data_IF_404674552477
#
_entry.id   IF_404674552477
#
_cell.length_a   1.000
_cell.length_b   1.000
_cell.length_c   1.000
_cell.angle_alpha   90.00
_cell.angle_beta   90.00
_cell.angle_gamma   90.00
#
_symmetry.space_group_name_H-M   'P 1'
#
loop_
_entity.id
_entity.type
_entity.pdbx_description
1 polymer ?
#
# COMPACT_ATOMS: atom_id res chain seq x y z
N UNK A 1 -92.59 75.93 58.51
CA UNK A 1 -91.14 75.68 58.30
C UNK A 1 -91.32 74.25 57.94
N UNK A 2 -92.25 73.26 57.93
CA UNK A 2 -91.68 72.05 58.44
C UNK A 2 -91.41 71.41 56.28
N UNK A 3 -92.09 72.34 55.33
CA UNK A 3 -91.91 71.78 53.89
C UNK A 3 -90.83 72.00 53.24
N UNK A 4 -90.11 72.62 54.38
CA UNK A 4 -88.12 72.93 53.33
C UNK A 4 -87.37 72.11 53.83
N UNK A 5 -87.31 71.93 54.97
CA UNK A 5 -87.03 70.45 55.83
C UNK A 5 -86.62 69.25 55.28
N UNK A 6 -88.04 68.98 54.89
CA UNK A 6 -88.20 67.71 54.11
C UNK A 6 -87.60 67.63 52.77
N UNK A 7 -87.97 68.39 52.16
CA UNK A 7 -87.66 68.53 50.43
C UNK A 7 -85.46 68.79 50.90
N UNK A 8 -85.08 69.46 51.16
CA UNK A 8 -83.53 69.57 51.89
C UNK A 8 -82.69 68.14 52.07
N UNK A 9 -83.72 67.29 52.93
CA UNK A 9 -83.45 65.96 53.15
C UNK A 9 -83.55 64.85 52.26
N UNK A 10 -84.48 65.03 51.42
CA UNK A 10 -84.72 64.44 49.88
C UNK A 10 -83.76 64.74 49.22
N UNK A 11 -83.19 65.89 48.84
CA UNK A 11 -82.14 66.41 47.93
C UNK A 11 -80.83 66.15 48.51
N UNK A 12 -80.72 66.33 49.71
CA UNK A 12 -79.63 65.30 50.27
C UNK A 12 -79.11 63.99 50.12
N UNK A 13 -80.66 63.19 50.41
CA UNK A 13 -80.60 62.14 50.25
C UNK A 13 -80.32 61.58 48.66
N UNK A 14 -81.11 62.40 47.98
CA UNK A 14 -81.12 62.36 46.40
C UNK A 14 -79.43 62.34 45.89
N UNK A 15 -78.53 63.53 46.34
CA UNK A 15 -77.42 63.63 46.07
C UNK A 15 -76.26 62.62 46.48
N UNK A 16 -76.71 62.12 48.13
CA UNK A 16 -76.00 60.95 48.39
C UNK A 16 -76.23 59.71 47.78
N UNK A 17 -77.40 59.42 46.79
CA UNK A 17 -77.81 58.15 46.04
C UNK A 17 -76.73 58.25 45.61
N UNK A 18 -76.76 59.53 44.32
CA UNK A 18 -75.97 59.90 43.31
C UNK A 18 -74.36 59.93 43.36
N UNK A 19 -74.10 60.34 44.30
CA UNK A 19 -72.81 60.17 44.76
C UNK A 19 -71.97 58.39 44.75
N UNK A 20 -73.09 57.95 45.61
CA UNK A 20 -73.02 55.76 45.94
C UNK A 20 -73.36 55.85 44.37
N UNK A 21 -74.11 56.14 43.90
CA UNK A 21 -74.45 55.30 42.22
C UNK A 21 -73.29 55.60 41.75
N UNK A 22 -72.52 56.89 41.80
CA UNK A 22 -71.55 57.45 40.37
C UNK A 22 -70.19 57.04 40.99
N UNK A 23 -69.48 56.12 42.48
CA UNK A 23 -68.51 55.72 42.43
C UNK A 23 -68.86 54.28 42.38
N UNK A 24 -70.23 53.84 42.79
CA UNK A 24 -70.40 51.97 42.37
C UNK A 24 -70.03 52.02 40.79
N UNK A 25 -70.54 52.97 39.57
CA UNK A 25 -70.37 52.83 38.56
C UNK A 25 -69.41 53.11 38.37
N UNK A 26 -67.91 53.58 39.06
CA UNK A 26 -66.65 53.97 38.46
C UNK A 26 -65.99 52.63 38.93
N UNK A 27 -65.78 52.41 40.04
CA UNK A 27 -65.80 50.82 40.35
C UNK A 27 -66.24 49.84 39.93
N UNK A 28 -67.14 49.70 39.29
CA UNK A 28 -67.38 48.78 38.31
C UNK A 28 -67.04 48.73 36.96
N UNK A 29 -66.08 50.02 36.20
CA UNK A 29 -66.07 50.07 35.57
C UNK A 29 -64.33 49.50 35.81
N UNK A 30 -63.88 50.07 37.26
CA UNK A 30 -62.52 50.08 37.12
C UNK A 30 -62.13 48.52 37.27
N UNK A 31 -63.24 47.41 37.64
CA UNK A 31 -63.44 46.19 37.97
C UNK A 31 -63.80 45.60 36.62
N UNK A 32 -63.86 45.81 35.45
CA UNK A 32 -64.28 45.60 34.30
C UNK A 32 -62.88 45.39 33.80
N UNK A 33 -62.09 46.46 33.84
CA UNK A 33 -61.13 47.09 33.12
C UNK A 33 -59.98 46.14 33.75
N UNK A 34 -59.95 45.86 35.00
CA UNK A 34 -59.21 44.90 35.70
C UNK A 34 -59.39 43.39 34.93
N UNK A 35 -60.63 42.94 35.34
CA UNK A 35 -60.96 41.47 34.90
C UNK A 35 -60.27 41.19 33.14
N UNK A 36 -60.27 42.57 32.34
CA UNK A 36 -59.25 42.02 31.20
C UNK A 36 -57.72 42.21 31.39
N UNK A 37 -57.35 42.90 32.46
CA UNK A 37 -56.41 42.23 32.83
C UNK A 37 -55.93 41.15 32.65
N UNK A 38 -56.68 40.69 33.85
CA UNK A 38 -56.11 39.61 34.25
C UNK A 38 -56.51 38.19 33.16
N UNK A 39 -57.37 38.69 32.26
CA UNK A 39 -57.41 37.63 31.26
C UNK A 39 -56.16 37.58 30.29
N UNK A 40 -55.23 39.33 30.00
CA UNK A 40 -54.11 38.91 29.35
C UNK A 40 -53.27 38.32 30.40
N UNK A 41 -53.00 38.36 31.53
CA UNK A 41 -52.44 37.75 32.59
C UNK A 41 -51.99 36.19 32.02
N UNK A 42 -53.47 35.61 31.99
CA UNK A 42 -53.71 34.17 31.77
C UNK A 42 -53.16 33.91 30.51
N UNK A 43 -53.85 34.15 29.40
CA UNK A 43 -52.73 34.54 28.26
C UNK A 43 -51.69 34.50 27.97
N UNK A 44 -50.91 35.37 28.70
CA UNK A 44 -49.56 35.30 28.96
C UNK A 44 -48.90 34.59 29.88
N UNK A 45 -49.31 33.97 30.76
CA UNK A 45 -49.54 32.90 31.33
C UNK A 45 -48.93 31.36 30.87
N UNK A 46 -50.42 31.41 29.68
CA UNK A 46 -50.38 29.90 28.88
C UNK A 46 -49.13 30.12 28.07
N UNK A 47 -48.90 31.01 28.03
CA UNK A 47 -47.98 31.30 26.65
C UNK A 47 -46.53 31.19 27.30
N UNK A 48 -46.00 31.70 27.92
CA UNK A 48 -45.11 31.12 29.26
C UNK A 48 -44.83 29.74 29.47
N UNK A 49 -46.10 28.82 30.11
CA UNK A 49 -46.32 27.67 29.94
C UNK A 49 -45.99 26.76 28.55
N UNK A 50 -46.64 27.39 27.58
CA UNK A 50 -46.27 27.01 26.13
C UNK A 50 -44.52 26.72 25.88
N UNK A 51 -44.41 28.03 26.05
CA UNK A 51 -42.70 28.40 26.13
C UNK A 51 -41.77 27.16 26.58
N UNK A 52 -41.81 26.90 28.35
CA UNK A 52 -41.44 26.01 28.69
C UNK A 52 -41.51 24.75 28.54
N UNK A 53 -42.64 24.10 27.93
CA UNK A 53 -42.97 22.88 27.81
C UNK A 53 -41.84 22.71 26.25
N UNK A 54 -42.19 24.12 25.30
CA UNK A 54 -41.13 23.57 24.05
C UNK A 54 -39.49 23.74 24.33
N UNK A 55 -39.37 24.28 25.31
CA UNK A 55 -37.46 24.60 25.65
C UNK A 55 -37.59 22.90 26.29
N UNK A 56 -38.31 22.49 27.44
CA UNK A 56 -38.18 21.36 28.22
C UNK A 56 -38.23 19.88 26.52
N UNK A 57 -38.76 20.15 25.72
CA UNK A 57 -38.88 19.21 24.09
C UNK A 57 -37.49 19.59 23.65
N UNK A 58 -37.07 20.46 23.67
CA UNK A 58 -35.76 21.35 22.64
C UNK A 58 -34.90 20.37 23.52
N UNK A 59 -34.71 20.54 24.86
CA UNK A 59 -33.46 19.97 25.93
C UNK A 59 -33.82 18.38 25.60
N UNK A 60 -34.66 17.52 25.88
CA UNK A 60 -35.06 16.22 25.40
C UNK A 60 -34.36 15.93 24.37
N UNK A 61 -34.51 16.80 22.76
CA UNK A 61 -34.11 16.47 21.95
C UNK A 61 -32.53 16.82 21.18
N UNK A 62 -32.53 17.63 22.07
CA UNK A 62 -30.68 18.08 22.18
C UNK A 62 -29.82 16.85 22.97
N UNK A 63 -30.30 16.17 23.80
CA UNK A 63 -29.94 15.47 24.59
C UNK A 63 -30.02 14.21 23.95
N UNK A 64 -31.04 13.84 23.02
CA UNK A 64 -30.68 12.81 22.14
C UNK A 64 -30.14 12.65 21.17
N UNK A 65 -29.64 13.47 20.74
CA UNK A 65 -29.27 14.17 19.60
C UNK A 65 -27.29 13.89 19.99
N UNK A 66 -26.92 14.37 21.67
CA UNK A 66 -26.09 14.30 22.15
C UNK A 66 -25.58 12.99 22.36
N UNK A 67 -26.41 11.74 22.77
CA UNK A 67 -26.38 10.85 22.74
C UNK A 67 -26.31 9.82 21.94
N UNK A 68 -26.53 10.05 20.66
CA UNK A 68 -26.40 9.85 19.49
C UNK A 68 -25.23 10.21 18.40
N UNK A 69 -24.71 11.10 18.90
CA UNK A 69 -23.37 12.04 18.38
C UNK A 69 -22.39 11.09 19.05
N UNK A 70 -22.25 10.62 20.56
CA UNK A 70 -21.69 10.34 20.90
C UNK A 70 -21.41 9.08 20.03
N UNK A 71 -22.26 8.03 20.04
CA UNK A 71 -22.49 6.79 19.56
C UNK A 71 -21.84 6.62 18.52
N UNK A 72 -22.41 7.86 17.40
CA UNK A 72 -21.56 8.05 16.17
C UNK A 72 -20.19 7.98 16.38
N UNK A 73 -19.59 8.72 16.88
CA UNK A 73 -18.15 9.09 17.23
C UNK A 73 -17.59 7.85 17.51
N UNK A 74 -17.97 7.57 18.42
CA UNK A 74 -18.01 5.70 19.00
C UNK A 74 -17.89 4.72 17.98
N UNK A 75 -18.92 4.56 16.86
CA UNK A 75 -18.44 3.80 15.78
C UNK A 75 -17.82 4.70 14.48
N UNK A 76 -17.49 5.61 14.60
CA UNK A 76 -16.27 5.98 13.36
C UNK A 76 -15.15 5.51 13.80
N UNK A 77 -14.93 5.67 15.39
CA UNK A 77 -13.48 5.35 15.94
C UNK A 77 -12.88 3.94 15.88
N UNK A 78 -14.10 2.98 15.95
CA UNK A 78 -13.78 1.64 15.92
C UNK A 78 -13.80 1.16 14.67
N UNK A 79 -14.25 2.03 13.46
CA UNK A 79 -13.88 1.75 11.89
C UNK A 79 -12.35 2.65 11.49
N UNK A 80 -12.18 3.54 12.12
CA UNK A 80 -10.82 3.92 11.82
C UNK A 80 -9.72 3.08 12.24
N UNK A 81 -9.72 2.39 13.81
CA UNK A 81 -9.02 1.52 14.26
C UNK A 81 -8.89 0.37 13.24
N UNK A 82 -10.23 -0.22 12.91
CA UNK A 82 -10.04 -1.34 12.09
C UNK A 82 -9.25 -0.97 10.66
N UNK A 83 -9.71 0.17 10.50
CA UNK A 83 -8.87 0.29 8.57
C UNK A 83 -7.41 0.71 9.26
N UNK A 84 -7.28 0.92 10.44
CA UNK A 84 -5.20 0.84 10.35
C UNK A 84 -4.81 -0.40 10.44
N UNK A 85 -5.85 -1.25 11.20
CA UNK A 85 -5.34 -2.97 10.89
C UNK A 85 -5.04 -3.21 9.71
N UNK A 86 -6.24 -2.91 8.50
CA UNK A 86 -6.56 -3.39 7.63
C UNK A 86 -5.69 -2.66 6.97
N UNK A 87 -4.99 -1.57 6.81
CA UNK A 87 -3.70 -1.01 6.19
C UNK A 87 -2.30 -1.60 6.16
N UNK A 88 -2.10 -1.99 7.77
CA UNK A 88 -0.78 -2.22 7.89
C UNK A 88 -0.64 -4.10 7.63
N UNK A 89 -2.38 -4.67 7.82
CA UNK A 89 -1.63 -5.88 7.11
C UNK A 89 -1.63 -5.64 5.50
N UNK A 90 -2.10 -4.95 4.79
CA UNK A 90 -2.17 -4.94 3.25
C UNK A 90 -0.63 -4.06 3.03
N UNK A 91 -0.30 -3.59 3.98
CA UNK A 91 1.50 -2.72 3.37
C UNK A 91 2.20 -4.36 3.97
N UNK A 92 1.84 -5.00 4.98
CA UNK A 92 2.60 -6.52 5.56
C UNK A 92 2.70 -7.34 4.29
N UNK A 93 1.39 -7.31 3.18
CA UNK A 93 0.93 -8.41 2.26
C UNK A 93 1.73 -8.23 0.86
N UNK A 94 1.64 -6.52 0.78
CA UNK A 94 2.31 -5.93 -0.59
C UNK A 94 4.08 -6.41 -0.53
N UNK A 95 4.26 -5.92 0.75
CA UNK A 95 5.93 -6.32 1.39
C UNK A 95 6.12 -7.72 1.03
N UNK A 96 5.72 -8.73 1.63
CA UNK A 96 5.67 -10.40 1.28
C UNK A 96 5.68 -10.60 -0.12
N UNK A 97 4.34 -9.94 -0.84
CA UNK A 97 4.24 -10.11 -2.48
C UNK A 97 5.26 -9.68 -2.89
N UNK A 98 6.06 -8.19 -2.87
CA UNK A 98 7.33 -7.96 -3.86
C UNK A 98 8.37 -8.69 -2.72
N UNK A 99 8.42 -8.80 -1.88
CA UNK A 99 10.03 -10.14 -1.41
C UNK A 99 9.88 -11.52 -1.84
N UNK A 100 8.73 -11.98 -2.05
CA UNK A 100 8.67 -13.44 -1.97
C UNK A 100 7.92 -14.40 -2.75
N UNK A 101 7.63 -13.47 -4.02
CA UNK A 101 5.94 -13.59 -5.03
C UNK A 101 7.96 -13.30 -6.31
N UNK A 102 8.15 -14.17 -7.23
CA UNK A 102 8.48 -13.55 -8.19
C UNK A 102 7.78 -13.11 -9.37
N UNK A 103 7.67 -11.89 -10.25
CA UNK A 103 6.59 -11.76 -11.44
C UNK A 103 6.93 -12.93 -12.45
N UNK A 104 6.00 -13.40 -12.95
CA UNK A 104 5.94 -14.37 -14.04
C UNK A 104 6.73 -13.72 -15.13
N UNK A 105 7.14 -12.38 -15.67
CA UNK A 105 7.80 -12.11 -16.51
C UNK A 105 9.43 -12.56 -16.24
N UNK A 106 10.15 -12.01 -14.73
CA UNK A 106 10.81 -12.51 -14.70
C UNK A 106 11.15 -13.80 -14.57
N UNK A 107 10.22 -14.74 -14.43
CA UNK A 107 10.65 -16.69 -14.73
C UNK A 107 10.53 -16.84 -16.06
N UNK A 108 9.75 -15.80 -16.76
CA UNK A 108 9.96 -16.11 -18.57
C UNK A 108 11.23 -15.66 -19.12
N UNK A 109 12.06 -14.64 -18.24
CA UNK A 109 13.07 -13.95 -18.50
C UNK A 109 14.47 -14.99 -18.14
N UNK A 110 14.14 -15.84 -17.53
CA UNK A 110 15.31 -16.48 -16.82
C UNK A 110 15.20 -17.45 -17.54
N UNK A 111 13.90 -18.41 -18.01
CA UNK A 111 13.67 -19.80 -18.40
C UNK A 111 13.52 -19.93 -19.97
N UNK A 112 13.32 -18.62 -20.80
CA UNK A 112 13.33 -18.59 -22.28
C UNK A 112 14.51 -18.74 -22.61
N UNK A 113 15.46 -19.65 -23.36
CA UNK A 113 16.33 -19.87 -24.33
C UNK A 113 16.37 -19.20 -24.97
N UNK A 114 15.14 -18.62 -25.70
CA UNK A 114 15.03 -17.12 -26.93
C UNK A 114 15.51 -15.75 -25.97
N UNK A 115 15.40 -15.39 -25.60
CA UNK A 115 15.59 -14.19 -24.86
C UNK A 115 17.50 -14.27 -24.48
N UNK A 116 18.00 -13.00 -24.69
CA UNK A 116 19.47 -12.91 -24.93
C UNK A 116 19.44 -12.78 -23.38
N UNK A 117 21.01 -12.82 -22.72
CA UNK A 117 21.69 -13.20 -21.17
C UNK A 117 22.21 -11.23 -21.37
N UNK A 118 21.47 -10.66 -21.11
CA UNK A 118 21.69 -9.38 -21.02
C UNK A 118 21.73 -9.04 -19.09
N UNK A 119 22.25 -7.50 -19.29
CA UNK A 119 22.31 -7.23 -17.70
C UNK A 119 21.30 -7.46 -16.71
N UNK A 120 19.99 -7.23 -17.42
CA UNK A 120 18.74 -7.44 -16.61
C UNK A 120 18.90 -8.57 -16.38
N UNK A 121 19.25 -9.67 -16.91
CA UNK A 121 19.28 -11.12 -16.46
C UNK A 121 19.94 -11.18 -15.30
N UNK A 122 21.21 -10.60 -15.45
CA UNK A 122 21.73 -11.14 -14.22
C UNK A 122 21.16 -10.23 -12.99
N UNK A 123 20.57 -8.99 -13.07
CA UNK A 123 19.83 -8.19 -12.17
C UNK A 123 18.66 -9.24 -11.39
N UNK A 124 18.13 -9.74 -12.45
CA UNK A 124 16.58 -10.55 -12.03
C UNK A 124 17.21 -12.30 -11.35
N UNK A 125 17.94 -12.62 -12.20
CA UNK A 125 19.01 -14.33 -11.36
C UNK A 125 19.51 -13.49 -9.75
N UNK A 126 20.04 -12.20 -9.23
CA UNK A 126 20.82 -12.09 -8.30
C UNK A 126 18.96 -11.89 -7.15
N UNK A 127 18.11 -11.16 -8.15
CA UNK A 127 17.04 -10.96 -7.47
C UNK A 127 16.20 -12.52 -6.64
N UNK A 128 16.00 -13.01 -7.78
CA UNK A 128 15.43 -14.06 -7.48
C UNK A 128 16.33 -15.32 -6.17
N UNK A 129 17.65 -14.78 -6.86
CA UNK A 129 18.29 -15.61 -5.95
C UNK A 129 18.41 -14.95 -3.97
N UNK A 130 18.52 -13.91 -3.76
CA UNK A 130 17.76 -13.11 -2.40
C UNK A 130 16.92 -13.77 -2.35
N UNK A 131 15.42 -13.70 -3.04
CA UNK A 131 14.08 -14.51 -2.59
C UNK A 131 14.57 -15.79 -1.58
N UNK A 132 15.49 -16.93 -2.54
CA UNK A 132 15.16 -17.91 -2.46
C UNK A 132 16.09 -18.34 -1.30
N UNK A 133 17.37 -17.49 -0.13
CA UNK A 133 18.07 -17.13 0.49
C UNK A 133 16.87 -16.92 2.09
N UNK A 134 16.09 -15.76 1.39
CA UNK A 134 15.27 -14.81 2.35
C UNK A 134 14.02 -16.16 2.66
N UNK A 135 13.44 -16.98 1.55
CA UNK A 135 12.54 -18.09 1.81
C UNK A 135 13.02 -18.93 2.74
N UNK A 136 14.62 -19.26 2.38
CA UNK A 136 15.10 -20.20 3.46
C UNK A 136 15.19 -20.21 4.47
N UNK A 137 15.47 -18.81 5.15
CA UNK A 137 15.37 -18.20 6.34
C UNK A 137 13.85 -18.08 7.18
N UNK A 138 12.92 -17.85 6.04
CA UNK A 138 11.63 -17.45 6.86
C UNK A 138 10.95 -19.21 7.15
N UNK A 139 11.81 -20.45 6.08
CA UNK A 139 10.90 -21.56 6.94
C UNK A 139 11.73 -22.13 8.07
N UNK A 140 13.04 -21.64 8.51
CA UNK A 140 13.53 -22.38 9.88
C UNK A 140 12.28 -20.92 10.67
N UNK A 141 11.94 -20.23 10.61
CA UNK A 141 10.96 -19.17 11.21
C UNK A 141 9.66 -20.03 11.56
N UNK A 142 9.04 -21.26 11.15
CA UNK A 142 7.95 -21.80 11.91
C UNK A 142 6.84 -21.55 10.33
N UNK A 143 7.10 -21.58 9.44
CA UNK A 143 5.90 -21.40 8.36
C UNK A 143 6.41 -22.35 7.31
N UNK A 144 6.44 -23.84 7.57
CA UNK A 144 7.09 -24.43 6.54
C UNK A 144 6.19 -25.10 5.13
N UNK A 145 4.98 -24.96 5.43
CA UNK A 145 4.15 -25.36 4.03
C UNK A 145 4.44 -24.68 2.91
N UNK A 146 4.00 -23.45 3.14
CA UNK A 146 3.83 -22.32 2.27
C UNK A 146 5.37 -22.13 1.65
N UNK A 147 6.27 -21.49 2.56
CA UNK A 147 7.69 -21.59 2.00
C UNK A 147 8.47 -22.54 0.92
N UNK A 148 7.98 -23.92 1.26
CA UNK A 148 8.37 -25.25 0.50
C UNK A 148 8.00 -24.86 -0.63
N UNK A 149 6.75 -25.08 -0.90
CA UNK A 149 6.32 -24.79 -2.40
C UNK A 149 7.09 -23.05 -3.59
N UNK A 150 6.88 -22.08 -2.41
CA UNK A 150 7.77 -20.97 -3.06
C UNK A 150 9.31 -21.32 -3.49
N UNK A 151 10.03 -22.39 -2.66
CA UNK A 151 11.69 -22.51 -2.67
C UNK A 151 11.36 -24.11 -3.72
N UNK A 152 10.91 -24.52 -3.84
CA UNK A 152 10.88 -25.32 -4.86
C UNK A 152 10.65 -25.18 -6.24
N UNK A 153 9.28 -23.98 -6.79
CA UNK A 153 9.50 -22.86 -7.32
C UNK A 153 10.30 -22.31 -7.94
N UNK A 154 10.99 -21.94 -7.14
CA UNK A 154 12.04 -20.55 -7.18
C UNK A 154 13.37 -21.72 -7.83
N UNK A 155 13.91 -22.64 -6.59
CA UNK A 155 14.94 -23.58 -7.03
C UNK A 155 14.52 -23.88 -8.58
N UNK A 156 13.72 -24.65 -8.82
CA UNK A 156 13.36 -24.91 -10.15
C UNK A 156 13.64 -23.80 -11.72
N UNK A 157 13.62 -22.41 -11.08
CA UNK A 157 13.78 -21.13 -12.01
C UNK A 157 15.40 -21.31 -12.05
N UNK A 158 15.60 -21.32 -10.80
CA UNK A 158 17.25 -21.21 -10.65
C UNK A 158 18.01 -22.65 -11.60
N UNK A 159 17.35 -23.51 -11.22
CA UNK A 159 18.27 -24.72 -11.96
C UNK A 159 17.96 -24.62 -13.73
N UNK A 160 16.62 -24.17 -14.28
CA UNK A 160 16.55 -24.01 -15.60
C UNK A 160 17.24 -22.44 -15.97
N UNK A 161 17.81 -21.16 -14.87
CA UNK A 161 18.52 -20.27 -15.18
C UNK A 161 19.70 -20.87 -15.39
N UNK A 162 20.55 -21.68 -14.57
CA UNK A 162 21.77 -22.05 -14.36
C UNK A 162 22.01 -22.99 -16.09
N UNK A 163 20.84 -23.84 -16.32
CA UNK A 163 21.17 -24.77 -17.68
C UNK A 163 21.26 -23.69 -18.93
N UNK A 164 20.16 -22.48 -18.90
CA UNK A 164 20.21 -21.74 -19.93
C UNK A 164 21.99 -20.57 -19.90
N UNK A 165 22.35 -20.12 -18.87
CA UNK A 165 23.69 -19.72 -18.79
C UNK A 165 25.01 -20.89 -19.07
N UNK A 166 24.47 -22.04 -18.71
CA UNK A 166 26.04 -23.33 -19.38
C UNK A 166 24.81 -23.22 -21.08
N UNK A 167 24.38 -23.32 -21.20
CA UNK A 167 24.04 -23.32 -22.86
C UNK A 167 24.68 -22.22 -23.50
N UNK A 168 24.22 -20.84 -23.37
CA UNK A 168 24.85 -19.92 -24.00
C UNK A 168 26.55 -19.78 -23.76
N UNK A 169 26.90 -20.39 -22.92
CA UNK A 169 28.59 -20.07 -22.55
C UNK A 169 29.03 -21.20 -23.75
N UNK A 170 28.31 -22.76 -24.24
CA UNK A 170 28.70 -23.42 -24.64
C UNK A 170 28.66 -23.17 -25.85
N UNK A 171 27.64 -22.02 -26.16
CA UNK A 171 27.47 -21.48 -28.04
C UNK A 171 28.66 -20.67 -27.83
N UNK A 172 28.73 -19.19 -27.64
CA UNK A 172 30.14 -18.36 -27.26
C UNK A 172 31.21 -19.25 -27.50
N UNK A 173 31.88 -20.82 -26.77
CA UNK A 173 32.79 -21.56 -27.26
C UNK A 173 32.74 -21.72 -28.24
N UNK A 174 31.93 -22.40 -28.70
CA UNK A 174 31.72 -23.14 -30.34
C UNK A 174 31.78 -21.32 -31.58
N UNK A 175 31.45 -20.83 -30.97
CA UNK A 175 31.33 -19.15 -32.18
C UNK A 175 32.52 -18.88 -32.17
N UNK A 176 33.40 -18.57 -31.05
CA UNK A 176 34.71 -18.12 -30.95
C UNK A 176 35.93 -18.35 -31.57
N UNK A 177 35.50 -19.46 -32.62
CA UNK A 177 36.59 -20.41 -33.22
C UNK A 177 37.36 -19.75 -34.27
N UNK A 178 36.66 -18.51 -34.56
CA UNK A 178 37.36 -17.39 -35.65
C UNK A 178 37.75 -16.12 -34.96
N UNK A 179 38.99 -15.69 -34.61
CA UNK A 179 39.90 -15.25 -34.88
C UNK A 179 40.22 -13.92 -33.35
N UNK A 180 39.46 -13.58 -32.47
CA UNK A 180 39.20 -13.07 -31.14
C UNK A 180 39.89 -13.52 -29.74
N UNK A 181 40.87 -13.63 -29.56
CA UNK A 181 41.22 -14.35 -28.12
C UNK A 181 40.13 -13.60 -26.83
N UNK A 182 39.54 -12.71 -27.18
CA UNK A 182 38.80 -11.97 -26.57
C UNK A 182 37.60 -12.72 -25.57
N UNK A 183 37.60 -13.22 -24.73
CA UNK A 183 36.54 -13.72 -24.12
C UNK A 183 35.59 -12.75 -23.75
N UNK A 184 34.27 -12.31 -24.30
CA UNK A 184 32.90 -11.24 -23.73
C UNK A 184 32.92 -11.35 -22.36
N UNK A 185 32.64 -10.28 -21.94
CA UNK A 185 32.28 -9.71 -20.28
C UNK A 185 31.55 -10.31 -19.79
N UNK A 186 30.51 -10.53 -20.63
CA UNK A 186 29.09 -11.00 -20.48
C UNK A 186 29.77 -12.83 -20.40
N UNK A 187 29.94 -13.69 -21.28
CA UNK A 187 31.01 -14.94 -20.96
C UNK A 187 31.46 -15.01 -19.23
N UNK A 188 32.39 -14.25 -19.09
CA UNK A 188 33.08 -14.03 -17.69
C UNK A 188 32.40 -14.19 -16.57
N UNK A 189 30.84 -12.81 -16.24
CA UNK A 189 29.78 -12.85 -15.68
C UNK A 189 29.60 -14.05 -15.68
N UNK A 190 28.97 -14.74 -16.94
CA UNK A 190 28.25 -15.55 -16.62
C UNK A 190 29.00 -17.23 -15.93
N UNK A 191 30.13 -17.19 -16.42
CA UNK A 191 30.93 -18.39 -16.11
C UNK A 191 31.55 -17.90 -14.27
N UNK A 192 31.44 -17.13 -13.66
CA UNK A 192 31.67 -16.42 -12.45
C UNK A 192 30.26 -16.89 -11.50
N UNK A 193 29.24 -17.02 -11.99
CA UNK A 193 28.09 -17.26 -11.89
C UNK A 193 27.72 -18.34 -11.67
N UNK A 194 28.04 -19.20 -12.19
CA UNK A 194 27.99 -20.69 -13.00
C UNK A 194 28.97 -21.27 -11.87
N UNK A 195 30.15 -20.94 -11.30
CA UNK A 195 30.90 -21.47 -10.35
C UNK A 195 30.41 -22.40 -8.98
N UNK A 196 29.38 -21.31 -8.76
CA UNK A 196 28.38 -21.92 -8.18
C UNK A 196 27.50 -23.38 -7.74
N UNK A 197 27.41 -24.02 -9.54
CA UNK A 197 27.39 -24.94 -9.78
C UNK A 197 28.65 -25.31 -10.24
N UNK A 198 29.61 -26.26 -9.52
CA UNK A 198 30.71 -26.56 -9.72
C UNK A 198 30.60 -27.96 -10.88
N UNK A 199 29.74 -28.73 -11.35
CA UNK A 199 29.46 -29.53 -11.63
C UNK A 199 29.13 -29.15 -13.27
N UNK A 200 28.87 -28.26 -13.36
CA UNK A 200 28.36 -27.26 -14.77
C UNK A 200 29.54 -26.42 -15.23
N UNK A 201 30.15 -25.63 -13.96
CA UNK A 201 31.48 -25.23 -14.20
C UNK A 201 32.48 -25.98 -15.06
N UNK A 202 32.73 -27.25 -14.12
CA UNK A 202 33.81 -28.41 -14.23
C UNK A 202 33.81 -28.32 -15.93
N UNK A 203 32.05 -28.74 -16.30
CA UNK A 203 32.09 -29.07 -17.62
C UNK A 203 32.51 -28.52 -18.84
N UNK A 204 32.40 -26.69 -18.53
CA UNK A 204 32.83 -25.94 -19.25
C UNK A 204 34.24 -26.06 -18.85
N UNK A 205 35.06 -25.56 -18.21
CA UNK A 205 36.44 -25.67 -18.45
C UNK A 205 37.04 -26.85 -19.24
N UNK A 206 36.49 -28.26 -19.03
CA UNK A 206 37.04 -29.04 -19.46
C UNK A 206 36.83 -29.16 -21.09
N UNK A 207 35.68 -28.34 -21.32
CA UNK A 207 35.52 -27.66 -22.75
C UNK A 207 36.76 -26.75 -23.16
N UNK A 208 36.53 -25.87 -22.28
CA UNK A 208 37.58 -24.48 -22.46
C UNK A 208 38.84 -25.51 -22.71
N UNK A 209 39.35 -26.25 -21.89
CA UNK A 209 40.93 -26.79 -22.29
C UNK A 209 40.74 -27.56 -23.65
N UNK A 210 40.10 -28.37 -23.79
CA UNK A 210 40.15 -29.18 -24.99
C UNK A 210 40.05 -28.28 -26.09
N UNK A 211 39.30 -27.18 -26.47
CA UNK A 211 39.12 -26.08 -27.20
C UNK A 211 40.96 -25.46 -27.42
N UNK A 212 40.95 -25.10 -25.98
CA UNK A 212 42.56 -24.65 -26.18
C UNK A 212 43.61 -25.54 -26.10
N UNK A 213 43.64 -26.91 -26.30
CA UNK A 213 44.65 -27.91 -26.46
C UNK A 213 44.52 -28.03 -28.11
N UNK A 214 43.31 -28.23 -28.83
CA UNK A 214 43.37 -28.50 -29.99
C UNK A 214 43.32 -26.96 -30.99
N UNK A 215 43.59 -25.94 -30.32
CA UNK A 215 43.86 -24.89 -31.31
C UNK A 215 45.16 -24.36 -30.68
N UNK A 216 46.12 -24.89 -30.07
CA UNK A 216 47.59 -24.84 -29.80
C UNK A 216 48.33 -25.68 -30.47
N UNK A 217 47.61 -26.72 -30.71
CA UNK A 217 48.12 -27.90 -31.44
C UNK A 217 48.31 -27.63 -33.20
N UNK A 218 47.03 -26.93 -33.32
CA UNK A 218 46.70 -26.63 -34.96
C UNK A 218 47.94 -25.43 -34.95
N UNK A 219 47.91 -24.12 -34.32
CA UNK A 219 48.75 -23.34 -34.44
C UNK A 219 50.05 -24.08 -34.23
N UNK A 220 50.73 -25.08 -33.53
CA UNK A 220 51.63 -25.60 -33.82
C UNK A 220 51.63 -26.40 -35.16
N UNK A 221 50.88 -26.96 -35.61
CA UNK A 221 51.56 -27.61 -36.61
C UNK A 221 51.60 -26.17 -37.90
N UNK A 222 50.70 -25.68 -37.97
CA UNK A 222 50.82 -24.28 -39.11
C UNK A 222 52.09 -23.73 -38.48
N UNK A 223 52.64 -23.53 -37.26
CA UNK A 223 54.29 -23.08 -37.13
C UNK A 223 55.45 -24.08 -37.93
N UNK A 224 55.16 -25.38 -37.66
CA UNK A 224 56.12 -25.98 -38.25
C UNK A 224 55.69 -26.58 -39.56
N UNK A 225 54.82 -26.74 -40.19
CA UNK A 225 54.70 -26.74 -41.65
C UNK A 225 54.32 -25.39 -42.81
N UNK A 226 54.19 -24.26 -41.77
CA UNK A 226 53.91 -23.23 -43.43
C UNK A 226 54.74 -21.76 -42.13
N UNK A 227 55.39 -21.84 -41.80
CA UNK A 227 55.53 -20.70 -40.60
C UNK A 227 54.83 -19.70 -40.21
N UNK A 228 55.25 -18.59 -40.20
CA UNK A 228 54.12 -17.64 -40.07
C UNK A 228 54.23 -15.99 -41.44
N UNK A 229 53.52 -16.24 -41.75
CA UNK A 229 53.68 -15.46 -43.25
C UNK A 229 53.47 -13.86 -43.19
N UNK A 230 52.79 -13.67 -42.26
CA UNK A 230 52.48 -12.25 -41.99
C UNK A 230 53.76 -11.61 -40.87
N UNK A 231 54.35 -12.38 -40.53
CA UNK A 231 55.88 -12.04 -39.45
C UNK A 231 57.11 -12.49 -40.35
N UNK A 232 56.79 -13.30 -41.67
CA UNK A 232 58.09 -13.78 -41.68
C UNK A 232 59.11 -15.07 -41.34
N UNK A 233 58.51 -15.36 -40.29
CA UNK A 233 59.25 -16.20 -39.73
C UNK A 233 59.11 -18.19 -40.14
N UNK A 234 60.05 -18.34 -40.90
CA UNK A 234 59.84 -19.58 -41.73
C UNK A 234 59.70 -20.63 -40.92
N UNK A 235 59.47 -22.15 -41.79
CA UNK A 235 58.78 -23.13 -40.91
C UNK A 235 59.59 -23.60 -40.10
N UNK A 236 58.77 -23.86 -38.42
CA UNK A 236 60.00 -24.27 -37.47
C UNK A 236 60.68 -25.37 -37.99
N UNK A 237 60.73 -26.74 -38.73
CA UNK A 237 61.10 -27.64 -39.53
C UNK A 237 62.26 -26.96 -40.16
N UNK A 238 62.58 -25.68 -40.78
CA UNK A 238 63.84 -25.28 -41.12
C UNK A 238 64.88 -24.84 -40.92
N UNK A 239 64.54 -24.54 -39.24
CA UNK A 239 65.47 -24.21 -38.70
C UNK A 239 65.88 -24.84 -37.49
N UNK A 240 64.92 -26.35 -37.39
CA UNK A 240 65.90 -26.69 -36.25
C UNK A 240 66.65 -28.09 -36.61
N UNK A 241 67.73 -27.60 -36.60
CA UNK A 241 69.12 -28.39 -37.38
C UNK A 241 69.35 -29.96 -36.89
N UNK A 242 68.90 -30.84 -37.34
CA UNK A 242 69.13 -32.04 -37.05
C UNK A 242 70.80 -32.25 -36.12
N UNK A 243 70.93 -32.46 -34.92
CA UNK A 243 72.16 -32.44 -34.36
C UNK A 243 73.22 -33.97 -34.65
N UNK A 244 74.18 -33.55 -35.79
CA UNK A 244 74.49 -35.34 -36.21
C UNK A 244 75.48 -35.99 -34.85
#
# INVERSE_FOLDING_TARGET
>A
MDSLSSKLSQIQQKFQIDNISNIISINAKIIKEFEKIIIEFKTFRNDISRIQNSLNEIEKDVNTINSKSIRLLEQITTIYDKKVIVNTKQNLLESLNHHFIVKENDIILLTSILKPIDENFFQVFFKIKQIYIDCQKLLIEEHKKLGIEILEKISKCLDMAFEKLYYVIQQELKSTQYESYEIKDIVKKALYILFEKHDLFNKCLETISEKRQILLSNNFQRALVLGNPLISIYPIEMVAYDPL
#
